data_IF_031755728479
#
_entry.id   IF_031755728479
#
_cell.length_a   1.000
_cell.length_b   1.000
_cell.length_c   1.000
_cell.angle_alpha   90.00
_cell.angle_beta   90.00
_cell.angle_gamma   90.00
#
_symmetry.space_group_name_H-M   'P 1'
#
loop_
_entity.id
_entity.type
_entity.pdbx_description
1 polymer ?
#
# COMPACT_ATOMS: atom_id res chain seq x y z
N UNK A 1 0.19 -14.42 5.59
CA UNK A 1 -0.33 -14.98 4.82
C UNK A 1 1.36 -14.29 3.91
N UNK A 2 2.21 -15.87 3.61
CA UNK A 2 3.36 -15.10 2.86
C UNK A 2 2.34 -14.76 0.89
N UNK A 3 2.66 -13.92 0.81
CA UNK A 3 2.72 -13.60 -1.13
C UNK A 3 3.91 -14.20 -1.82
N UNK A 4 4.99 -13.57 -1.46
CA UNK A 4 5.91 -14.11 -2.42
C UNK A 4 7.12 -13.90 -1.38
N UNK A 5 8.47 -15.21 -1.83
CA UNK A 5 9.77 -15.17 -1.57
C UNK A 5 10.75 -14.11 -2.21
N UNK A 6 11.69 -13.28 -1.91
CA UNK A 6 12.39 -12.88 -2.47
C UNK A 6 14.30 -12.89 -1.90
N UNK A 7 14.90 -12.89 -2.84
CA UNK A 7 16.52 -13.08 -2.80
C UNK A 7 16.67 -11.52 -3.20
N UNK A 8 16.73 -11.19 -1.73
CA UNK A 8 16.92 -9.55 -1.28
C UNK A 8 18.35 -9.28 -0.45
N UNK A 9 18.56 -7.91 -1.03
CA UNK A 9 19.84 -7.35 -0.19
C UNK A 9 19.39 -5.95 -0.18
N UNK A 10 20.09 -4.93 0.61
CA UNK A 10 20.18 -3.86 0.67
C UNK A 10 20.54 -3.14 -0.64
N UNK A 11 20.80 -3.55 -1.72
CA UNK A 11 21.62 -3.13 -3.15
C UNK A 11 20.42 -3.67 -3.97
N UNK A 12 20.11 -4.73 -4.22
CA UNK A 12 19.04 -5.34 -5.38
C UNK A 12 18.02 -6.34 -4.53
N UNK A 13 16.94 -6.56 -5.47
CA UNK A 13 16.20 -7.62 -5.39
C UNK A 13 16.66 -8.58 -6.70
N UNK A 14 17.48 -9.39 -6.27
CA UNK A 14 18.21 -10.23 -7.32
C UNK A 14 16.94 -11.49 -7.83
N UNK A 15 16.23 -12.21 -6.97
CA UNK A 15 14.79 -12.45 -7.39
C UNK A 15 13.51 -12.52 -6.75
N UNK A 16 12.46 -13.25 -7.08
CA UNK A 16 11.06 -12.85 -6.14
C UNK A 16 10.25 -14.30 -7.61
N UNK A 17 10.03 -15.19 -6.32
CA UNK A 17 9.09 -16.39 -6.37
C UNK A 17 7.86 -16.12 -6.19
N UNK A 18 6.61 -16.21 -6.71
CA UNK A 18 5.59 -15.43 -6.45
C UNK A 18 4.73 -17.00 -5.52
N UNK A 19 3.73 -16.75 -4.69
CA UNK A 19 3.41 -17.66 -3.96
C UNK A 19 1.61 -17.86 -4.62
N UNK A 20 1.64 -19.29 -5.35
CA UNK A 20 -0.31 -19.33 -6.16
C UNK A 20 -0.98 -18.94 -5.04
N UNK A 21 -1.93 -17.77 -6.35
CA UNK A 21 -3.27 -17.43 -5.56
C UNK A 21 -3.78 -18.31 -4.47
N UNK A 22 -4.21 -19.59 -4.83
CA UNK A 22 -4.90 -20.39 -4.41
C UNK A 22 -4.73 -20.43 -3.02
N UNK A 23 -3.38 -20.71 -3.29
CA UNK A 23 -2.56 -21.32 -1.64
C UNK A 23 -2.42 -19.36 -1.01
N UNK A 24 -2.36 -18.90 -1.50
CA UNK A 24 -2.15 -17.56 -0.66
C UNK A 24 -3.74 -16.69 0.18
N UNK A 25 -4.81 -17.46 -0.62
CA UNK A 25 -6.00 -17.24 0.14
C UNK A 25 -6.35 -18.74 1.09
N UNK A 26 -6.02 -19.51 0.34
CA UNK A 26 -6.05 -20.58 2.06
C UNK A 26 -5.56 -20.06 3.03
N UNK A 27 -4.16 -19.60 3.38
CA UNK A 27 -3.26 -18.80 4.07
C UNK A 27 -4.20 -18.15 4.76
N UNK A 28 -5.31 -17.21 3.90
CA UNK A 28 -5.96 -16.48 4.73
C UNK A 28 -7.29 -16.66 5.47
N UNK A 29 -7.40 -17.99 4.18
CA UNK A 29 -9.01 -18.41 5.09
C UNK A 29 -8.23 -19.14 6.40
N UNK A 30 -7.35 -19.51 6.32
CA UNK A 30 -6.85 -21.10 7.43
C UNK A 30 -6.75 -19.91 8.83
N UNK A 31 -5.77 -18.98 8.68
CA UNK A 31 -6.10 -17.56 9.67
C UNK A 31 -7.20 -17.29 10.25
N UNK A 32 -8.13 -17.03 9.56
CA UNK A 32 -9.49 -16.19 9.56
C UNK A 32 -10.42 -17.55 10.57
N UNK A 33 -10.11 -18.56 9.90
CA UNK A 33 -10.88 -19.69 10.61
C UNK A 33 -10.70 -19.91 12.17
N UNK A 34 -9.56 -19.89 12.97
CA UNK A 34 -9.07 -19.96 13.80
C UNK A 34 -8.95 -18.85 14.73
N UNK A 35 -8.14 -18.03 14.12
CA UNK A 35 -8.28 -16.21 14.82
C UNK A 35 -8.27 -15.83 14.08
N UNK A 36 -9.00 -14.21 15.03
CA UNK A 36 -10.03 -13.47 14.41
C UNK A 36 -9.09 -12.01 14.69
N UNK A 37 -8.29 -11.61 13.52
CA UNK A 37 -7.53 -10.76 13.69
C UNK A 37 -8.25 -9.10 13.81
N UNK A 38 -7.82 -8.82 14.49
CA UNK A 38 -8.64 -7.20 14.94
C UNK A 38 -8.15 -5.89 13.42
N UNK A 39 -6.99 -6.57 12.71
CA UNK A 39 -6.88 -5.88 11.68
C UNK A 39 -5.68 -6.25 11.00
N UNK A 40 -5.66 -6.11 9.35
CA UNK A 40 -5.13 -6.62 8.21
C UNK A 40 -3.90 -5.44 7.94
N UNK A 41 -2.80 -5.94 7.39
CA UNK A 41 -2.09 -5.29 6.67
C UNK A 41 -1.50 -6.08 5.56
N UNK A 42 -1.66 -5.65 4.42
CA UNK A 42 -0.93 -5.80 3.43
C UNK A 42 0.25 -5.65 2.92
N UNK A 43 1.30 -5.70 2.72
CA UNK A 43 3.07 -5.52 1.99
C UNK A 43 2.64 -5.90 0.51
N UNK A 44 3.87 -6.16 -0.10
CA UNK A 44 4.13 -6.75 -1.45
C UNK A 44 2.96 -7.81 -1.88
N UNK A 45 2.22 -7.34 -2.72
CA UNK A 45 1.32 -8.50 -2.98
C UNK A 45 1.77 -8.71 -4.84
N UNK A 46 2.77 -8.30 -5.43
CA UNK A 46 3.41 -8.50 -6.52
C UNK A 46 2.30 -8.47 -8.48
N UNK A 47 1.78 -9.48 -8.05
CA UNK A 47 0.60 -9.74 -9.24
C UNK A 47 -0.72 -9.31 -9.00
N UNK A 48 -1.37 -9.11 -10.17
CA UNK A 48 -3.39 -8.85 -10.37
C UNK A 48 -3.83 -9.74 -10.12
N UNK A 49 -3.28 -11.60 -9.97
CA UNK A 49 -3.98 -12.36 -9.23
C UNK A 49 -4.12 -12.57 -7.62
N UNK A 50 -2.55 -12.40 -6.97
CA UNK A 50 -2.70 -12.01 -5.35
C UNK A 50 -3.90 -10.61 -4.87
N UNK A 51 -3.38 -9.15 -5.61
CA UNK A 51 -4.20 -8.63 -5.72
C UNK A 51 -6.14 -8.74 -5.20
N UNK A 52 -5.96 -9.83 -6.17
CA UNK A 52 -7.44 -10.11 -6.45
C UNK A 52 -7.56 -10.87 -5.63
N UNK A 53 -6.96 -12.02 -5.01
CA UNK A 53 -7.31 -12.91 -4.03
C UNK A 53 -7.80 -11.89 -2.54
N UNK A 54 -6.92 -10.72 -2.54
CA UNK A 54 -7.20 -10.30 -1.10
C UNK A 54 -8.38 -9.26 -1.16
N UNK A 55 -8.87 -8.49 -2.58
CA UNK A 55 -9.68 -7.89 -3.10
C UNK A 55 -11.57 -9.02 -2.91
N UNK A 56 -10.92 -10.11 -3.59
CA UNK A 56 -12.48 -10.84 -2.89
C UNK A 56 -12.66 -11.32 -1.65
N UNK A 57 -11.84 -10.89 -1.11
CA UNK A 57 -11.76 -12.20 0.47
C UNK A 57 -12.06 -10.79 0.96
N UNK A 58 -12.17 -9.25 0.86
CA UNK A 58 -12.20 -8.55 1.75
C UNK A 58 -13.39 -7.94 1.38
N UNK A 59 -13.97 -8.24 0.03
CA UNK A 59 -15.18 -7.91 -0.67
C UNK A 59 -16.62 -8.16 -0.02
N UNK A 60 -16.48 -9.70 1.01
CA UNK A 60 -17.26 -10.40 1.30
C UNK A 60 -17.16 -10.18 2.93
N UNK A 61 -18.53 -9.96 3.47
CA UNK A 61 -19.06 -9.61 4.48
C UNK A 61 -17.98 -8.34 5.32
N UNK A 62 -18.77 -8.70 6.81
CA UNK A 62 -17.76 -7.83 7.92
C UNK A 62 -16.67 -8.39 8.01
N UNK A 63 -15.49 -7.52 7.72
CA UNK A 63 -14.07 -7.59 7.56
C UNK A 63 -13.43 -6.58 8.57
N UNK A 64 -12.39 -7.36 9.32
CA UNK A 64 -11.54 -5.55 10.10
C UNK A 64 -10.97 -4.77 9.22
N UNK A 65 -10.50 -4.10 9.84
CA UNK A 65 -9.61 -2.65 9.01
C UNK A 65 -8.50 -3.17 8.53
N UNK A 66 -9.02 -2.77 7.13
CA UNK A 66 -7.20 -3.01 6.37
C UNK A 66 -6.50 -1.94 5.56
N UNK A 67 -5.16 -2.31 6.10
CA UNK A 67 -4.44 -1.30 6.07
C UNK A 67 -3.65 -1.50 4.78
N UNK A 68 -3.33 -0.79 3.61
CA UNK A 68 -2.92 -1.49 2.54
C UNK A 68 -1.74 -0.28 2.15
N UNK A 69 -0.40 -1.51 2.10
CA UNK A 69 0.96 -1.14 1.91
C UNK A 69 0.92 -1.38 0.10
N UNK A 70 1.14 -0.14 -0.61
CA UNK A 70 1.26 -0.43 -1.69
C UNK A 70 2.37 -1.21 -2.51
N UNK A 71 3.79 -1.04 -1.92
CA UNK A 71 4.44 -1.94 -2.40
C UNK A 71 4.59 -1.63 -3.79
N UNK A 72 5.14 -0.62 -4.49
CA UNK A 72 4.86 -0.95 -5.72
C UNK A 72 6.44 -0.88 -6.49
N UNK A 73 7.61 -0.36 -5.47
CA UNK A 73 8.91 -0.09 -6.07
C UNK A 73 9.52 -0.70 -5.25
N UNK A 74 10.60 -1.28 -5.32
CA UNK A 74 11.71 -1.51 -3.60
C UNK A 74 12.71 0.05 -3.85
N UNK A 75 13.08 -0.08 -2.46
CA UNK A 75 14.27 0.89 -2.17
C UNK A 75 15.20 1.10 -3.40
N UNK A 76 15.57 -0.07 -4.48
CA UNK A 76 16.85 -0.08 -5.63
C UNK A 76 16.13 0.62 -6.19
N UNK A 77 15.07 0.99 -6.27
CA UNK A 77 14.00 1.51 -7.71
C UNK A 77 13.60 0.07 -8.43
N UNK A 78 13.76 -0.92 -8.07
CA UNK A 78 13.13 -2.27 -9.02
C UNK A 78 11.58 -1.91 -9.19
N UNK A 79 11.41 -2.29 -9.87
CA UNK A 79 9.74 -2.32 -10.24
C UNK A 79 8.98 -3.51 -9.53
N UNK A 80 8.31 -3.36 -8.28
CA UNK A 80 7.80 -5.07 -7.62
C UNK A 80 6.14 -5.29 -8.32
N UNK A 81 5.42 -3.81 -8.87
CA UNK A 81 4.32 -4.34 -9.23
C UNK A 81 3.99 -3.86 -10.76
N UNK A 82 3.59 -4.76 -11.62
CA UNK A 82 3.26 -4.19 -13.06
C UNK A 82 2.26 -3.32 -13.28
N UNK A 83 2.00 -2.50 -14.09
CA UNK A 83 1.03 -1.77 -14.28
C UNK A 83 -0.45 -1.84 -14.41
N UNK A 84 -0.50 -3.18 -15.04
CA UNK A 84 -2.24 -3.87 -15.06
C UNK A 84 -2.53 -4.32 -13.24
N UNK A 85 -1.26 -4.75 -12.05
CA UNK A 85 -1.84 -4.98 -11.44
C UNK A 85 -1.27 -3.57 -10.20
N UNK A 86 -1.13 -2.81 -10.48
CA UNK A 86 -1.04 -1.38 -10.12
C UNK A 86 -2.60 -0.49 -10.29
N UNK A 87 -2.87 -0.89 -11.53
CA UNK A 87 -4.80 -0.38 -11.99
C UNK A 87 -5.62 -1.09 -10.96
N UNK A 88 -5.27 -2.60 -11.02
CA UNK A 88 -5.94 -3.19 -9.81
C UNK A 88 -6.17 -3.46 -8.81
N UNK A 89 -5.38 -2.71 -8.17
CA UNK A 89 -4.80 -1.93 -6.60
C UNK A 89 -5.58 -0.99 -6.45
N UNK A 90 -5.63 -0.03 -7.56
CA UNK A 90 -6.14 1.37 -7.71
C UNK A 90 -7.67 1.43 -7.52
N UNK A 91 -8.63 0.40 -8.29
CA UNK A 91 -9.66 0.11 -8.58
C UNK A 91 -11.02 -0.94 -7.70
N UNK A 92 -9.69 -1.59 -7.33
CA UNK A 92 -10.28 -2.42 -6.43
C UNK A 92 -10.43 -2.92 -5.03
N UNK A 93 -8.60 -2.80 -4.80
CA UNK A 93 -8.48 -3.14 -3.58
C UNK A 93 -8.06 -1.61 -2.43
N UNK A 94 -7.77 -0.70 -3.64
CA UNK A 94 -7.96 0.47 -2.49
C UNK A 94 -9.23 1.10 -2.08
N UNK A 95 -10.66 0.82 -2.53
CA UNK A 95 -12.08 1.12 -1.95
C UNK A 95 -12.21 0.50 -1.20
N UNK A 96 -11.33 -0.70 -0.50
CA UNK A 96 -11.95 -1.69 0.21
C UNK A 96 -11.02 -1.28 1.62
N UNK A 97 -10.11 -0.55 1.22
CA UNK A 97 -8.90 -0.11 2.04
C UNK A 97 -9.71 0.77 3.56
N UNK A 98 -8.82 0.95 4.90
CA UNK A 98 -9.59 1.51 5.59
C UNK A 98 -8.14 2.78 5.36
N UNK A 99 -6.87 2.33 5.67
CA UNK A 99 -5.83 3.13 5.37
C UNK A 99 -4.99 2.86 4.16
N UNK A 100 -4.11 4.01 3.58
CA UNK A 100 -3.15 3.40 2.48
C UNK A 100 -2.12 4.04 3.21
N UNK A 101 -0.75 3.57 2.96
CA UNK A 101 0.23 4.49 3.32
C UNK A 101 1.65 4.22 2.51
N UNK A 102 1.10 4.75 1.31
CA UNK A 102 2.48 5.01 0.14
C UNK A 102 3.67 5.75 0.91
N UNK A 103 4.98 5.38 0.53
CA UNK A 103 6.29 6.08 0.13
C UNK A 103 5.89 7.59 -0.79
N UNK A 104 6.95 8.53 -0.64
CA UNK A 104 7.16 9.33 -1.76
C UNK A 104 6.66 8.73 -3.70
N UNK A 105 7.34 7.96 -4.04
CA UNK A 105 6.82 7.71 -5.15
C UNK A 105 6.10 6.45 -5.56
N UNK A 106 5.35 6.12 -4.48
CA UNK A 106 4.37 5.28 -4.30
C UNK A 106 3.17 6.23 -4.62
N UNK A 107 2.90 7.69 -3.75
CA UNK A 107 2.27 8.54 -3.81
C UNK A 107 1.91 9.44 -5.54
N UNK A 108 3.48 9.43 -5.68
CA UNK A 108 3.28 10.04 -7.38
C UNK A 108 2.62 9.09 -8.13
N UNK A 109 2.30 7.68 -8.20
CA UNK A 109 1.76 6.69 -9.28
C UNK A 109 0.37 7.33 -8.37
N UNK A 110 0.13 7.27 -7.59
CA UNK A 110 -1.08 7.11 -6.99
C UNK A 110 -1.81 8.40 -7.50
N UNK A 111 -1.33 9.09 -7.80
CA UNK A 111 -1.83 10.77 -8.09
C UNK A 111 -1.44 11.01 -9.39
N UNK A 112 -0.47 10.91 -10.05
CA UNK A 112 -0.26 10.87 -11.41
C UNK A 112 0.80 12.42 -11.33
N UNK A 113 1.44 12.90 -10.51
CA UNK A 113 1.89 13.98 -10.71
C UNK A 113 3.28 13.71 -9.95
N UNK A 114 4.28 14.50 -9.78
CA UNK A 114 5.23 14.39 -8.83
C UNK A 114 4.84 15.42 -7.93
N UNK A 115 6.06 15.13 -6.10
CA UNK A 115 5.27 15.61 -5.44
C UNK A 115 7.03 16.24 -4.44
N UNK A 116 7.26 17.23 -4.17
CA UNK A 116 8.04 18.01 -4.10
C UNK A 116 8.36 19.16 -3.09
N UNK A 117 7.26 19.37 -2.76
CA UNK A 117 6.89 19.92 -1.14
C UNK A 117 6.30 19.23 0.06
N UNK A 118 6.09 20.11 1.21
CA UNK A 118 5.24 19.61 2.02
C UNK A 118 3.73 19.78 1.44
N UNK A 119 3.38 21.06 0.88
CA UNK A 119 1.86 21.31 0.03
C UNK A 119 1.41 19.85 -0.86
N UNK A 120 2.63 19.62 -1.70
CA UNK A 120 2.10 18.56 -2.19
C UNK A 120 2.04 17.35 -1.69
N UNK A 121 2.50 16.90 -0.28
CA UNK A 121 2.24 15.46 0.19
C UNK A 121 0.63 15.56 1.17
N UNK A 122 -0.12 17.08 1.48
CA UNK A 122 -0.87 17.28 1.76
C UNK A 122 -2.05 17.58 0.64
N UNK A 123 -1.73 18.16 -0.28
CA UNK A 123 -2.42 17.75 -1.27
C UNK A 123 -2.57 16.19 -2.15
N UNK A 124 -1.55 15.48 -2.21
CA UNK A 124 -1.49 13.74 -2.41
C UNK A 124 -2.94 13.29 -1.35
N UNK A 125 -2.21 13.30 -0.20
CA UNK A 125 -3.14 12.83 1.05
C UNK A 125 -4.83 13.12 0.81
N UNK A 126 -5.09 14.40 0.40
CA UNK A 126 -6.29 15.12 0.40
C UNK A 126 -7.12 14.19 -1.19
N UNK A 127 -6.04 13.95 -2.16
CA UNK A 127 -6.63 13.68 -3.46
C UNK A 127 -6.58 11.77 -3.94
N UNK A 128 -5.58 11.61 -2.83
CA UNK A 128 -5.86 9.86 -2.59
C UNK A 128 -6.91 9.63 -1.57
N UNK A 129 -7.66 9.98 -0.26
CA UNK A 129 -8.65 10.01 0.23
C UNK A 129 -9.93 10.16 -0.89
N UNK A 130 -9.89 11.51 -1.26
CA UNK A 130 -10.89 11.66 -2.31
C UNK A 130 -11.25 10.43 -3.61
N UNK A 131 -10.03 9.87 -4.04
CA UNK A 131 -10.41 8.87 -5.23
C UNK A 131 -10.69 7.34 -4.94
N UNK A 132 -10.13 7.57 -3.50
CA UNK A 132 -10.60 5.96 -2.97
C UNK A 132 -11.14 5.60 -2.06
N UNK A 133 -11.46 6.78 -1.16
CA UNK A 133 -12.86 6.66 -0.24
C UNK A 133 -11.99 6.41 1.23
N UNK A 134 -10.76 5.77 1.16
CA UNK A 134 -10.01 5.57 2.55
C UNK A 134 -8.64 6.45 2.96
N UNK A 135 -8.22 6.74 4.09
CA UNK A 135 -7.48 7.27 4.94
C UNK A 135 -6.09 7.22 3.94
N UNK A 136 -5.38 7.98 4.16
CA UNK A 136 -3.95 7.86 3.57
C UNK A 136 -2.86 8.58 4.81
N UNK A 137 -2.03 7.90 4.34
CA UNK A 137 -0.48 8.12 5.53
C UNK A 137 0.54 8.34 4.65
N UNK A 138 0.71 9.30 3.67
CA UNK A 138 1.75 9.93 2.60
C UNK A 138 2.64 9.91 3.33
N UNK A 139 4.09 8.98 3.41
CA UNK A 139 5.76 8.61 3.91
C UNK A 139 6.18 9.99 3.16
N UNK A 140 6.96 10.90 3.47
CA UNK A 140 7.46 11.74 2.97
C UNK A 140 8.98 11.81 3.72
N UNK A 141 9.05 10.82 4.41
CA UNK A 141 10.84 10.94 5.16
C UNK A 141 11.63 10.59 3.29
N UNK A 142 11.68 10.70 2.30
CA UNK A 142 12.52 10.83 1.17
C UNK A 142 12.63 12.53 -0.07
N UNK A 143 11.66 13.34 0.96
CA UNK A 143 11.52 14.58 0.65
C UNK A 143 12.39 15.31 0.98
N UNK A 144 13.83 15.69 0.10
CA UNK A 144 15.35 16.36 0.03
C UNK A 144 14.82 17.77 0.58
N UNK A 145 13.56 18.55 0.74
CA UNK A 145 13.32 20.14 0.53
C UNK A 145 13.15 20.24 2.39
N UNK A 146 12.85 18.68 2.99
CA UNK A 146 12.35 19.06 4.72
C UNK A 146 13.38 19.14 5.35
N UNK A 147 13.49 19.72 6.12
CA UNK A 147 15.11 19.25 7.17
C UNK A 147 14.63 18.31 7.87
N UNK A 148 13.25 17.58 8.07
CA UNK A 148 13.05 16.70 9.36
C UNK A 148 11.84 15.25 8.44
N UNK A 149 12.39 14.46 8.75
CA UNK A 149 11.19 13.33 7.61
C UNK A 149 9.70 13.73 8.01
N UNK A 150 8.94 14.08 7.47
CA UNK A 150 7.95 14.10 7.30
C UNK A 150 6.84 13.81 7.13
N UNK A 151 5.75 12.94 7.69
CA UNK A 151 4.65 12.11 6.81
C UNK A 151 3.75 12.88 6.86
N UNK A 152 2.49 12.41 6.36
CA UNK A 152 0.82 13.92 6.10
C UNK A 152 0.00 12.10 6.06
N UNK A 153 -1.00 12.11 7.45
CA UNK A 153 -1.88 12.06 7.33
C UNK A 153 -3.27 12.85 7.24
N UNK A 154 -4.04 11.99 6.52
CA UNK A 154 -5.56 12.36 5.82
C UNK A 154 -6.54 11.44 6.12
N UNK A 155 -7.62 11.94 7.18
CA UNK A 155 -8.59 10.78 6.91
C UNK A 155 -10.40 11.35 6.18
N UNK A 156 -10.08 12.21 5.59
CA UNK A 156 -10.68 13.32 5.12
C UNK A 156 -11.28 14.22 6.27
N UNK A 157 -11.38 14.19 7.17
CA UNK A 157 -11.32 15.52 8.14
C UNK A 157 -10.43 15.94 8.90
N UNK A 158 -9.27 15.15 8.84
CA UNK A 158 -8.20 15.55 10.18
C UNK A 158 -6.85 15.18 9.19
N UNK A 159 -6.21 16.58 9.00
CA UNK A 159 -5.05 16.84 8.68
C UNK A 159 -3.91 16.90 9.79
N UNK A 160 -3.07 15.52 9.77
CA UNK A 160 -1.80 15.87 10.93
C UNK A 160 -0.59 15.65 10.08
N UNK A 161 0.33 16.18 10.11
CA UNK A 161 1.81 15.93 9.90
C UNK A 161 2.89 15.42 11.12
N UNK A 162 2.83 14.06 11.01
CA UNK A 162 4.27 13.60 12.02
C UNK A 162 5.38 13.71 11.92
N UNK A 163 5.75 14.25 12.00
CA UNK A 163 7.12 14.63 12.28
C UNK A 163 8.09 14.36 13.17
N UNK A 164 9.21 13.30 12.80
CA UNK A 164 10.53 12.69 13.03
C UNK A 164 11.90 12.99 12.70
N UNK A 165 12.68 13.71 14.24
CA UNK A 165 13.68 14.25 14.44
C UNK A 165 14.85 13.49 13.43
#
# INVERSE_FOLDING_TARGET
AITCVTAQNPRAVTGIQPIRAYLVRGQIEAVFAELRPAAVKTGMLFSADLIRVVTEFFARGSRPPLIVDPVMVATSGAILLKPGAIRLLKERLLPLATLVTPNLDEAEILVGRKLESLADLESAAREIQRRFGCAALVKGGHLRSLPAATDVFFDGRIMLRLVAP
#
